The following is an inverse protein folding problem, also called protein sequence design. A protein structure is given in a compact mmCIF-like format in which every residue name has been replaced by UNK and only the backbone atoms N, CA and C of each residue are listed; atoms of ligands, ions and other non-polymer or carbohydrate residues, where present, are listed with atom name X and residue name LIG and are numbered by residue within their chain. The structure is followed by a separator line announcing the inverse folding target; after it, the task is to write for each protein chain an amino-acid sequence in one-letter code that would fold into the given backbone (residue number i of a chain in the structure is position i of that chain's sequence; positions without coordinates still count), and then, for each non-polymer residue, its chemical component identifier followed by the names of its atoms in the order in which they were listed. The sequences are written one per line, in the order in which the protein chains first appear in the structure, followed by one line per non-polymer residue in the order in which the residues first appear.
data_IF_970853154770
#
_entry.id   IF_970853154770
#
_cell.length_a   1.000
_cell.length_b   1.000
_cell.length_c   1.000
_cell.angle_alpha   90.00
_cell.angle_beta   90.00
_cell.angle_gamma   90.00
#
_symmetry.space_group_name_H-M   'P 1'
#
loop_
_entity.id
_entity.type
_entity.pdbx_description
1 polymer ?
#
# COMPACT_ATOMS: atom_id res chain seq x y z
N UNK A 1 16.51 -10.66 0.27
CA UNK A 1 15.51 -11.65 1.18
C UNK A 1 15.39 -10.85 2.52
N UNK A 2 14.09 -10.45 2.56
CA UNK A 2 13.28 -10.14 4.00
C UNK A 2 12.93 -11.07 5.40
N UNK A 3 14.25 -11.03 6.47
CA UNK A 3 14.02 -12.23 7.15
C UNK A 3 12.99 -12.11 8.17
N UNK A 4 11.65 -12.42 7.50
CA UNK A 4 10.29 -12.55 8.59
C UNK A 4 10.45 -13.08 9.84
N UNK A 5 11.65 -13.91 10.38
CA UNK A 5 11.38 -13.99 11.38
C UNK A 5 11.62 -12.82 13.01
N UNK A 6 11.42 -11.54 12.66
CA UNK A 6 11.40 -10.46 13.14
C UNK A 6 10.16 -9.35 13.02
N UNK A 7 9.53 -9.87 12.53
CA UNK A 7 7.88 -8.87 11.85
C UNK A 7 7.08 -9.19 13.60
N UNK A 8 6.74 -8.04 14.00
CA UNK A 8 5.87 -8.33 15.22
C UNK A 8 4.01 -8.65 14.79
N UNK A 9 3.13 -8.77 15.61
CA UNK A 9 2.18 -9.67 15.58
C UNK A 9 1.52 -8.34 14.51
N UNK A 10 1.74 -7.51 14.64
CA UNK A 10 0.84 -6.49 14.07
C UNK A 10 0.36 -6.28 12.47
N UNK A 11 2.33 -7.07 11.86
CA UNK A 11 2.32 -7.06 10.18
C UNK A 11 0.65 -7.61 9.66
N UNK A 12 0.44 -6.87 8.27
CA UNK A 12 -0.32 -7.64 7.62
C UNK A 12 0.04 -7.64 6.76
N UNK A 13 0.20 -8.57 5.65
CA UNK A 13 -0.36 -8.74 3.95
C UNK A 13 -1.39 -7.79 3.42
N UNK A 14 -1.97 -7.04 2.81
CA UNK A 14 -2.74 -6.11 2.73
C UNK A 14 -2.87 -6.41 1.43
N UNK A 15 -3.76 -6.82 0.43
CA UNK A 15 -3.91 -6.48 -1.18
C UNK A 15 -4.87 -6.19 -1.09
N UNK A 16 -4.42 -4.80 -2.29
CA UNK A 16 -5.55 -3.91 -2.71
C UNK A 16 -5.60 -4.33 -4.62
N UNK A 17 -7.27 -4.33 -5.05
CA UNK A 17 -7.54 -4.18 -6.18
C UNK A 17 -8.57 -3.09 -6.76
N UNK A 18 -7.96 -2.45 -8.11
CA UNK A 18 -8.46 -1.18 -8.47
C UNK A 18 -9.64 -1.49 -8.76
N UNK A 19 -11.23 -0.86 -7.88
CA UNK A 19 -12.22 -1.08 -7.75
C UNK A 19 -12.92 -0.06 -9.52
N UNK A 20 -14.27 -0.30 -9.50
CA UNK A 20 -14.83 0.36 -10.02
C UNK A 20 -14.03 2.06 -10.50
N UNK A 21 -13.73 2.22 -11.73
CA UNK A 21 -13.81 3.39 -12.30
C UNK A 21 -14.28 3.42 -13.89
N UNK A 22 -14.32 4.92 -14.30
CA UNK A 22 -14.31 5.13 -15.29
C UNK A 22 -14.11 4.13 -16.25
N UNK A 23 -12.61 4.05 -16.55
CA UNK A 23 -12.12 3.08 -17.60
C UNK A 23 -12.21 1.44 -17.06
N UNK A 24 -12.33 0.94 -15.72
CA UNK A 24 -12.60 -0.06 -15.08
C UNK A 24 -13.91 -0.24 -15.37
N UNK A 25 -15.20 -0.37 -15.44
CA UNK A 25 -16.13 -0.48 -14.96
C UNK A 25 -16.92 -1.48 -14.22
N UNK A 26 -15.82 -2.66 -14.18
CA UNK A 26 -15.85 -4.03 -13.06
C UNK A 26 -14.74 -4.19 -12.48
N UNK A 27 -14.21 -2.62 -12.09
CA UNK A 27 -12.75 -3.00 -11.24
C UNK A 27 -11.35 -3.94 -12.50
N UNK A 28 -11.09 -3.94 -11.49
CA UNK A 28 -9.51 -4.84 -12.22
C UNK A 28 -9.08 -5.82 -11.26
N UNK A 29 -8.90 -6.62 -11.63
CA UNK A 29 -8.43 -7.51 -10.27
C UNK A 29 -6.74 -8.10 -10.72
N UNK A 30 -6.17 -7.22 -11.39
CA UNK A 30 -5.43 -7.79 -12.10
C UNK A 30 -4.09 -6.33 -12.01
N UNK A 31 -4.90 -5.44 -11.87
CA UNK A 31 -3.87 -4.42 -11.00
C UNK A 31 -4.42 -3.50 -9.60
N UNK A 32 -3.16 -3.48 -9.31
CA UNK A 32 -3.46 -3.58 -7.74
C UNK A 32 -2.17 -2.95 -6.50
N UNK A 33 -2.21 -3.52 -5.54
CA UNK A 33 -1.18 -3.28 -4.59
C UNK A 33 -1.12 -4.21 -3.77
N UNK A 34 0.36 -5.13 -3.77
CA UNK A 34 0.54 -5.72 -2.56
C UNK A 34 1.49 -4.87 -1.40
N UNK A 35 0.77 -4.50 -0.19
CA UNK A 35 1.26 -4.01 0.94
C UNK A 35 1.75 -4.83 2.32
N UNK A 36 2.48 -4.69 2.73
CA UNK A 36 3.36 -5.26 4.03
C UNK A 36 3.72 -3.80 4.99
N UNK A 37 2.94 -4.11 5.55
CA UNK A 37 2.45 -3.00 7.16
C UNK A 37 2.25 -3.22 8.05
N UNK A 38 2.46 -2.74 9.44
CA UNK A 38 2.14 -2.89 10.58
C UNK A 38 0.76 -2.37 10.73
N UNK A 39 -0.43 -3.03 10.89
CA UNK A 39 -2.07 -2.04 11.39
C UNK A 39 -2.63 -2.31 12.83
N UNK A 40 -2.77 -1.14 13.05
CA UNK A 40 -3.50 -1.01 14.33
C UNK A 40 -4.17 -2.19 14.50
N UNK A 41 -4.99 -2.01 15.74
CA UNK A 41 -6.28 -2.65 16.25
C UNK A 41 -7.52 -2.20 15.27
N UNK A 42 -7.56 -0.69 15.24
CA UNK A 42 -8.66 -0.06 14.14
C UNK A 42 -8.34 -0.34 12.40
N UNK A 43 -7.44 -1.27 11.94
CA UNK A 43 -6.76 -1.19 10.95
C UNK A 43 -6.09 -0.25 10.06
N UNK A 44 -5.93 0.83 10.26
CA UNK A 44 -5.12 1.84 10.37
C UNK A 44 -3.57 1.63 10.41
N UNK A 45 -2.79 2.21 9.37
CA UNK A 45 -0.92 1.55 9.67
C UNK A 45 -0.28 2.15 10.75
N UNK A 46 0.03 1.63 11.56
CA UNK A 46 0.44 1.58 12.94
C UNK A 46 1.86 2.74 12.83
N UNK A 47 1.71 3.82 13.24
CA UNK A 47 3.22 4.71 12.75
C UNK A 47 4.50 4.61 13.86
N UNK A 48 3.80 4.42 14.56
CA UNK A 48 5.32 3.86 15.99
C UNK A 48 6.11 2.20 15.40
N UNK A 49 5.03 1.35 15.01
CA UNK A 49 5.54 0.28 14.57
C UNK A 49 6.27 0.41 13.22
N UNK A 50 5.45 1.00 12.47
CA UNK A 50 6.30 1.61 11.02
C UNK A 50 8.00 1.72 11.38
N UNK A 51 7.94 2.79 12.04
CA UNK A 51 8.90 3.49 12.60
C UNK A 51 10.39 2.99 12.88
N UNK A 52 9.81 2.03 13.50
CA UNK A 52 10.90 0.77 13.99
C UNK A 52 11.15 -0.28 13.12
N UNK A 53 10.17 -0.52 11.76
CA UNK A 53 10.31 -1.54 10.99
C UNK A 53 10.61 -1.03 9.65
N UNK A 54 10.68 0.32 9.39
CA UNK A 54 10.85 0.78 8.12
C UNK A 54 11.37 0.11 6.95
N UNK A 55 12.13 -0.51 7.17
CA UNK A 55 12.81 -1.49 6.07
C UNK A 55 12.28 -2.72 5.91
N UNK A 56 11.15 -3.62 6.55
CA UNK A 56 10.52 -4.71 6.47
C UNK A 56 9.11 -3.48 5.46
N UNK A 57 8.81 -2.59 6.00
CA UNK A 57 7.44 -3.02 5.12
C UNK A 57 7.53 -2.16 3.63
N UNK A 58 7.21 -3.04 3.20
CA UNK A 58 7.18 -3.14 1.65
C UNK A 58 5.48 -3.07 0.70
N UNK A 59 6.07 -2.32 -0.52
CA UNK A 59 4.69 -2.27 -1.70
C UNK A 59 5.27 -2.95 -2.63
N UNK A 60 4.30 -3.87 -3.38
CA UNK A 60 4.60 -4.31 -4.61
C UNK A 60 3.23 -3.51 -5.59
N UNK A 61 3.46 -2.62 -6.46
CA UNK A 61 2.62 -2.50 -7.45
C UNK A 61 2.73 -3.40 -8.79
N UNK A 62 1.15 -4.38 -9.24
CA UNK A 62 1.27 -5.06 -9.71
C UNK A 62 0.29 -4.59 -11.23
N UNK A 63 0.37 -4.98 -12.18
CA UNK A 63 -0.55 -4.71 -13.57
C UNK A 63 -0.50 -6.01 -14.73
N UNK A 64 -1.36 -6.21 -15.02
CA UNK A 64 -1.13 -7.32 -16.45
C UNK A 64 -0.44 -6.25 -17.43
N UNK A 65 0.41 -7.25 -18.18
CA UNK A 65 1.28 -6.84 -18.76
C UNK A 65 2.45 -5.84 -18.65
N UNK A 66 2.56 -5.45 -17.86
CA UNK A 66 3.71 -4.73 -17.02
C UNK A 66 4.74 -5.19 -16.28
N UNK A 67 5.90 -5.17 -15.77
CA UNK A 67 6.33 -5.75 -14.60
C UNK A 67 6.29 -4.60 -13.44
N UNK A 68 6.37 -5.72 -12.22
CA UNK A 68 5.86 -5.31 -10.79
C UNK A 68 6.83 -4.12 -9.89
N UNK A 69 6.04 -3.33 -9.60
CA UNK A 69 7.49 -2.38 -9.34
C UNK A 69 7.63 -2.54 -8.03
N UNK A 70 8.38 -3.05 -7.17
CA UNK A 70 8.48 -3.04 -5.80
C UNK A 70 9.17 -2.00 -4.96
N UNK A 71 8.22 -1.07 -4.21
CA UNK A 71 8.90 -0.20 -3.67
C UNK A 71 8.73 -0.40 -1.69
N UNK A 72 8.67 0.52 -1.49
CA UNK A 72 8.41 0.81 0.78
C UNK A 72 7.83 1.86 0.60
N UNK A 73 6.69 1.39 1.78
CA UNK A 73 5.83 2.27 2.84
C UNK A 73 6.81 3.73 3.48
N UNK A 74 6.40 4.42 3.13
CA UNK A 74 6.95 5.85 3.88
C UNK A 74 6.22 7.05 4.02
N UNK A 75 6.80 7.48 5.02
CA UNK A 75 5.92 8.49 5.72
C UNK A 75 7.04 10.35 5.81
N UNK A 76 6.24 11.06 5.33
CA UNK A 76 6.84 12.26 5.57
C UNK A 76 6.41 13.12 7.38
N UNK A 77 7.39 14.09 7.30
CA UNK A 77 7.42 14.45 8.48
C UNK A 77 5.59 15.06 8.70
N UNK A 78 5.14 15.60 8.03
CA UNK A 78 3.86 15.79 8.27
C UNK A 78 2.48 14.80 7.90
N UNK A 79 3.20 13.68 8.06
CA UNK A 79 2.20 12.55 8.32
C UNK A 79 1.81 11.93 7.34
N UNK A 80 1.72 12.75 5.99
CA UNK A 80 1.61 12.00 4.84
C UNK A 80 2.36 10.76 4.66
N UNK A 81 1.78 9.49 4.25
CA UNK A 81 1.87 8.40 3.86
C UNK A 81 2.31 8.47 2.23
N UNK A 82 3.52 7.46 1.69
CA UNK A 82 3.65 7.80 0.50
C UNK A 82 4.54 6.08 -0.04
N UNK A 83 4.00 6.02 -1.13
CA UNK A 83 4.95 4.47 -1.89
C UNK A 83 6.01 5.26 -2.52
N UNK A 84 7.31 4.59 -1.95
CA UNK A 84 8.73 5.27 -2.74
C UNK A 84 9.41 3.75 -3.15
N UNK A 85 9.04 3.94 -5.10
CA UNK A 85 9.82 3.02 -5.69
C UNK A 85 11.14 3.59 -6.21
N UNK A 86 12.24 3.27 -5.65
CA UNK A 86 13.36 3.21 -6.74
C UNK A 86 14.19 2.09 -7.48
N UNK A 87 14.45 2.72 -8.83
CA UNK A 87 15.54 4.26 -9.25
C UNK A 87 14.99 4.50 -9.70
N UNK A 88 14.87 6.15 -9.97
CA UNK A 88 14.81 6.89 -10.94
C UNK A 88 14.51 8.26 -10.36
N UNK A 89 15.27 9.58 -10.98
CA UNK A 89 15.18 11.24 -10.45
C UNK A 89 13.33 11.69 -10.87
N UNK A 90 12.65 10.46 -11.48
CA UNK A 90 11.40 11.17 -11.69
C UNK A 90 10.21 10.51 -11.38
N UNK A 91 9.66 11.56 -10.05
CA UNK A 91 8.65 11.70 -9.88
C UNK A 91 7.65 10.51 -9.46
N UNK A 92 8.34 9.68 -8.55
CA UNK A 92 7.70 8.41 -7.64
C UNK A 92 7.23 9.10 -6.34
N UNK A 93 6.59 10.26 -6.31
CA UNK A 93 6.33 10.40 -4.86
C UNK A 93 4.78 10.66 -4.91
N UNK A 94 4.19 9.36 -4.57
CA UNK A 94 2.84 9.02 -4.54
C UNK A 94 2.64 9.40 -3.33
N UNK A 95 1.84 10.86 -3.08
CA UNK A 95 1.93 11.03 -1.77
C UNK A 95 -0.19 10.98 -1.43
N UNK A 96 -0.35 10.21 0.27
CA UNK A 96 -1.65 9.79 0.11
C UNK A 96 -1.82 10.36 1.24
N UNK A 97 -3.32 10.42 1.69
CA UNK A 97 -3.78 10.22 2.71
C UNK A 97 -4.41 8.93 3.77
N UNK A 98 -3.36 7.78 3.28
CA UNK A 98 -3.71 6.53 3.72
C UNK A 98 -3.35 6.49 5.62
N UNK A 99 -2.87 7.58 5.84
CA UNK A 99 -3.33 7.84 7.34
C UNK A 99 -4.31 7.35 7.94
N UNK A 100 -4.99 7.85 7.24
CA UNK A 100 -6.72 8.00 8.07
C UNK A 100 -7.39 6.34 7.38
N UNK A 101 -7.27 5.94 6.27
CA UNK A 101 -8.14 4.94 5.58
C UNK A 101 -7.91 3.77 6.74
N UNK A 102 -8.79 2.96 6.46
CA UNK A 102 -8.82 1.76 7.33
C UNK A 102 -8.49 0.48 6.32
N UNK A 103 -7.25 0.12 6.63
CA UNK A 103 -7.12 -1.48 5.97
C UNK A 103 -7.64 -2.70 6.19
N UNK A 104 -8.64 -2.70 6.04
CA UNK A 104 -10.08 -3.89 6.62
C UNK A 104 -10.47 -4.40 4.96
N UNK A 105 -11.19 -5.85 5.55
CA UNK A 105 -11.28 -6.13 3.62
C UNK A 105 -12.79 -5.75 3.67
N UNK A 106 -12.96 -5.32 2.59
CA UNK A 106 -14.18 -4.93 1.90
C UNK A 106 -14.24 -3.46 1.94
N UNK A 107 -13.38 -2.36 2.73
CA UNK A 107 -13.16 -1.17 2.71
C UNK A 107 -12.74 -0.82 1.14
N UNK A 108 -12.41 0.52 0.89
CA UNK A 108 -11.57 1.14 0.32
C UNK A 108 -11.45 2.06 0.46
N UNK A 109 -9.86 2.49 -0.23
CA UNK A 109 -8.85 3.16 -0.19
C UNK A 109 -8.64 4.23 -1.17
N UNK A 110 -7.92 5.39 -1.15
CA UNK A 110 -7.92 6.07 -2.50
C UNK A 110 -6.22 6.19 -2.62
N UNK A 111 -5.95 5.94 -3.71
CA UNK A 111 -4.38 5.66 -3.93
C UNK A 111 -4.53 7.01 -5.37
N UNK A 112 -3.66 8.33 -4.86
CA UNK A 112 -3.27 8.76 -6.21
C UNK A 112 -2.11 8.25 -7.25
N UNK A 113 -2.33 8.45 -8.60
CA UNK A 113 -1.00 7.60 -9.26
C UNK A 113 -1.19 8.47 -10.90
N UNK A 114 -0.13 9.37 -10.98
CA UNK A 114 0.11 10.04 -12.69
C UNK A 114 -1.20 11.06 -12.44
N UNK A 115 -0.94 11.71 -11.32
CA UNK A 115 -1.88 12.57 -10.98
C UNK A 115 -3.41 12.57 -10.77
N UNK A 116 -4.06 11.35 -10.89
CA UNK A 116 -4.93 10.83 -11.11
C UNK A 116 -5.50 9.95 -9.80
N UNK A 117 -6.52 10.01 -8.84
CA UNK A 117 -7.20 9.88 -7.71
C UNK A 117 -7.71 8.42 -7.83
N UNK A 118 -7.50 7.24 -7.71
CA UNK A 118 -7.80 5.75 -8.10
C UNK A 118 -8.25 5.43 -6.97
N UNK A 119 -9.23 4.45 -6.87
CA UNK A 119 -10.23 3.64 -5.96
C UNK A 119 -9.77 2.20 -5.80
N UNK A 120 -9.23 2.05 -4.24
CA UNK A 120 -8.94 0.48 -4.54
C UNK A 120 -9.44 -0.28 -3.22
N UNK A 121 -10.34 -1.48 -3.62
CA UNK A 121 -10.86 -2.42 -2.69
C UNK A 121 -10.00 -3.17 -1.92
N UNK A 122 -9.88 -3.04 -0.32
CA UNK A 122 -9.19 -4.22 0.19
C UNK A 122 -9.63 -5.21 0.56
N UNK A 123 -9.46 -6.41 -0.93
CA UNK A 123 -9.57 -7.82 -1.48
C UNK A 123 -9.07 -8.73 -0.25
N UNK A 124 -7.95 -8.05 0.62
CA UNK A 124 -7.78 -9.29 1.74
C UNK A 124 -6.42 -8.75 2.63
N UNK A 125 -6.83 -8.82 3.82
CA UNK A 125 -5.58 -8.27 4.99
C UNK A 125 -5.21 -9.80 5.72
N UNK A 126 -3.77 -10.31 5.83
CA UNK A 126 -3.39 -10.98 6.56
C UNK A 126 -2.61 -11.07 6.98
N UNK A 127 -1.88 -12.36 7.80
CA UNK A 127 -0.33 -12.07 8.53
C UNK A 127 0.33 -12.90 7.35
N UNK A 128 1.56 -12.00 6.97
CA UNK A 128 2.73 -12.43 6.68
C UNK A 128 3.44 -13.92 6.51
#
# INVERSE_FOLDING_TARGET
MTNVKHLSPKFRHVRLLLAREKAHPDGDREEGYDVLAPLGSDGRIDANEWKSHRASCRVRHFRTGEEDLIGRLRRKSGGQWYFDYAEGDRDDEIGFHLGDERFVTGEYVSIERNGAMHTYQVARVERP
#
